data_IF_684960102744
#
_entry.id   IF_684960102744
#
_cell.length_a   1.000
_cell.length_b   1.000
_cell.length_c   1.000
_cell.angle_alpha   90.00
_cell.angle_beta   90.00
_cell.angle_gamma   90.00
#
_symmetry.space_group_name_H-M   'P 1'
#
loop_
_entity.id
_entity.type
_entity.pdbx_description
1 polymer ?
#
# COMPACT_ATOMS: atom_id res chain seq x y z
N UNK A 1 -2.95 -12.94 -8.71
CA UNK A 1 -1.94 -12.76 -7.87
C UNK A 1 -1.31 -13.89 -8.39
N UNK A 2 0.07 -13.78 -8.03
CA UNK A 2 1.43 -14.92 -7.72
C UNK A 2 1.37 -15.70 -6.09
N UNK A 3 0.63 -16.96 -5.57
CA UNK A 3 1.24 -17.54 -5.03
C UNK A 3 2.05 -18.28 -4.58
N UNK A 4 2.62 -18.03 -2.99
CA UNK A 4 3.85 -18.58 -2.65
C UNK A 4 3.50 -19.21 -1.56
N UNK A 5 4.41 -20.05 -1.42
CA UNK A 5 4.61 -20.63 0.34
C UNK A 5 5.79 -20.08 0.83
N UNK A 6 5.51 -20.16 2.13
CA UNK A 6 6.57 -19.54 2.55
C UNK A 6 8.02 -19.59 2.28
N UNK A 7 8.67 -20.95 2.09
CA UNK A 7 9.74 -20.92 2.18
C UNK A 7 10.35 -20.57 0.82
N UNK A 8 9.57 -20.53 -0.39
CA UNK A 8 9.59 -19.84 -1.32
C UNK A 8 9.68 -18.57 -2.04
N UNK A 9 8.97 -17.85 -1.24
CA UNK A 9 9.16 -15.90 -1.15
C UNK A 9 10.19 -15.98 -0.02
N UNK A 10 10.44 -16.63 1.12
CA UNK A 10 11.72 -16.15 1.57
C UNK A 10 13.13 -16.29 1.01
N UNK A 11 13.38 -17.66 -0.14
CA UNK A 11 14.14 -17.30 -0.51
C UNK A 11 14.32 -16.40 -1.85
N UNK A 12 13.23 -16.35 -2.75
CA UNK A 12 12.78 -15.23 -3.76
C UNK A 12 13.41 -14.02 -2.93
N UNK A 13 13.20 -13.50 -1.34
CA UNK A 13 13.88 -12.21 -1.03
C UNK A 13 15.29 -12.46 -0.39
N UNK A 14 15.59 -13.89 -0.66
CA UNK A 14 17.13 -13.42 0.01
C UNK A 14 18.01 -13.70 -1.53
N UNK A 15 17.34 -13.88 -2.45
CA UNK A 15 18.33 -13.82 -4.03
C UNK A 15 18.26 -12.25 -4.30
N UNK A 16 17.24 -11.32 -3.98
CA UNK A 16 16.68 -10.22 -4.22
C UNK A 16 17.75 -9.28 -3.36
N UNK A 17 17.94 -9.72 -2.39
CA UNK A 17 18.50 -9.15 -1.33
C UNK A 17 20.21 -9.22 -1.41
N UNK A 18 20.25 -10.81 -1.77
CA UNK A 18 21.72 -10.63 -2.46
C UNK A 18 22.18 -9.59 -3.62
N UNK A 19 21.04 -9.88 -4.56
CA UNK A 19 21.67 -9.16 -5.66
C UNK A 19 21.69 -7.36 -5.41
N UNK A 20 21.07 -6.77 -4.51
CA UNK A 20 20.66 -5.68 -4.13
C UNK A 20 22.03 -5.18 -2.97
N UNK A 21 22.27 -6.06 -2.98
CA UNK A 21 23.54 -5.46 -1.83
C UNK A 21 24.88 -5.76 -2.71
N UNK A 22 25.14 -6.55 -3.44
CA UNK A 22 26.04 -6.53 -4.57
C UNK A 22 25.72 -5.66 -5.70
N UNK A 23 24.72 -4.66 -5.68
CA UNK A 23 24.53 -3.58 -6.62
C UNK A 23 25.54 -2.26 -6.41
N UNK A 24 24.46 -2.33 -4.58
CA UNK A 24 25.23 -0.76 -4.40
C UNK A 24 26.48 -0.72 -3.76
N UNK A 25 26.87 -2.46 -3.35
CA UNK A 25 27.85 -1.90 -2.83
C UNK A 25 28.68 -1.57 -1.73
N UNK A 26 27.58 -1.76 -0.75
CA UNK A 26 27.24 -0.77 0.62
C UNK A 26 27.80 -1.74 1.80
N UNK A 27 28.15 -1.33 2.84
CA UNK A 27 28.38 -2.11 4.03
C UNK A 27 27.55 -2.55 4.62
N UNK A 28 27.34 -3.76 5.40
CA UNK A 28 26.11 -4.52 6.14
C UNK A 28 25.49 -3.23 7.49
N UNK A 29 26.60 -2.44 7.60
CA UNK A 29 26.20 -1.27 8.96
C UNK A 29 25.60 -0.23 8.51
N UNK A 30 26.13 0.01 6.67
CA UNK A 30 25.16 1.05 6.10
C UNK A 30 23.49 1.14 5.92
N UNK A 31 23.72 -0.35 5.31
CA UNK A 31 22.59 -0.95 4.74
C UNK A 31 21.47 -0.62 6.10
N UNK A 32 21.90 -1.34 7.52
CA UNK A 32 21.38 -1.25 8.53
C UNK A 32 20.74 0.14 8.94
N UNK A 33 21.95 1.02 8.73
CA UNK A 33 21.32 2.61 9.05
C UNK A 33 19.93 3.11 8.05
N UNK A 34 20.29 2.88 6.93
CA UNK A 34 19.59 3.19 5.86
C UNK A 34 18.09 2.01 6.30
N UNK A 35 18.26 0.84 6.90
CA UNK A 35 16.85 0.47 6.59
C UNK A 35 15.85 0.96 8.19
N UNK A 36 17.03 1.45 9.22
CA UNK A 36 16.33 1.78 10.30
C UNK A 36 15.66 3.47 9.93
N UNK A 37 15.72 4.11 8.97
CA UNK A 37 15.73 5.42 7.83
C UNK A 37 13.98 5.26 8.04
N UNK A 38 14.27 4.17 6.90
CA UNK A 38 12.51 3.21 5.89
C UNK A 38 11.83 3.05 7.04
N UNK A 39 12.48 2.17 7.89
CA UNK A 39 11.27 1.39 8.68
C UNK A 39 11.63 1.86 10.28
N UNK A 40 11.12 3.13 10.59
CA UNK A 40 11.34 4.02 12.18
C UNK A 40 10.13 3.01 13.00
N UNK A 41 10.43 2.38 13.95
CA UNK A 41 10.08 1.73 14.69
C UNK A 41 8.91 2.45 15.11
N UNK A 42 7.57 1.53 14.96
CA UNK A 42 6.36 1.82 15.36
C UNK A 42 5.58 2.63 16.05
N UNK A 43 5.85 4.07 15.89
CA UNK A 43 5.72 5.27 16.68
C UNK A 43 3.98 5.40 16.32
N UNK A 44 3.26 4.01 17.88
CA UNK A 44 2.09 4.50 17.76
C UNK A 44 0.98 5.14 16.85
N UNK A 45 0.87 4.91 15.60
CA UNK A 45 0.14 5.86 14.55
C UNK A 45 -1.23 5.23 13.61
N UNK A 46 -2.03 6.06 13.92
CA UNK A 46 -3.27 5.36 12.89
C UNK A 46 -2.65 4.83 11.53
N UNK A 47 -2.74 3.70 11.15
CA UNK A 47 -2.49 3.03 9.49
C UNK A 47 -3.05 4.10 8.69
N UNK A 48 -4.10 3.79 9.14
CA UNK A 48 -5.22 4.63 7.80
C UNK A 48 -4.07 6.22 7.48
N UNK A 49 -3.82 6.91 8.34
CA UNK A 49 -3.26 7.97 8.12
C UNK A 49 -2.14 7.62 7.52
N UNK A 50 -1.00 6.82 8.02
CA UNK A 50 -0.05 6.63 7.01
C UNK A 50 -0.25 6.42 5.31
N UNK A 51 -0.93 5.41 5.37
CA UNK A 51 -1.75 5.01 4.04
C UNK A 51 -2.14 5.98 3.11
N UNK A 52 -3.00 6.87 3.76
CA UNK A 52 -3.47 8.48 3.08
C UNK A 52 -1.78 8.95 2.93
N UNK A 53 -1.27 9.17 3.75
CA UNK A 53 -0.11 9.93 3.22
C UNK A 53 0.89 9.35 1.98
N UNK A 54 0.78 8.25 2.35
CA UNK A 54 2.31 7.75 0.87
C UNK A 54 1.07 7.98 0.03
N UNK A 55 -0.40 7.85 -0.01
CA UNK A 55 -0.83 8.18 -1.65
C UNK A 55 -1.03 9.24 -1.77
N UNK A 56 -1.21 10.82 -0.88
CA UNK A 56 -0.80 11.82 -1.24
C UNK A 56 0.81 12.26 -1.67
N UNK A 57 1.16 11.96 -1.00
CA UNK A 57 2.83 12.28 -0.43
C UNK A 57 3.77 11.83 -0.84
N UNK A 58 3.48 10.32 -1.48
CA UNK A 58 4.73 9.13 -1.70
C UNK A 58 6.04 9.95 -1.96
N UNK A 59 5.89 10.88 -3.60
CA UNK A 59 6.76 11.42 -3.98
C UNK A 59 8.04 12.00 -3.18
N UNK A 60 7.33 13.14 -2.48
CA UNK A 60 8.17 14.08 -1.95
C UNK A 60 8.39 13.23 -0.33
N UNK A 61 8.03 12.32 0.49
CA UNK A 61 8.58 11.69 1.56
C UNK A 61 9.32 10.59 0.82
N UNK A 62 9.82 10.37 0.02
CA UNK A 62 10.67 9.52 -0.66
C UNK A 62 12.21 10.50 -1.13
N UNK A 63 11.93 11.60 -1.58
CA UNK A 63 12.81 12.45 -1.62
C UNK A 63 13.06 12.41 0.14
N UNK A 64 12.61 13.10 1.03
CA UNK A 64 12.69 13.72 2.06
C UNK A 64 13.75 11.94 2.76
N UNK A 65 13.06 10.74 2.58
CA UNK A 65 14.19 9.40 2.95
C UNK A 65 15.74 9.24 2.37
N UNK A 66 15.37 9.77 1.08
CA UNK A 66 16.85 9.21 0.16
C UNK A 66 18.05 10.95 0.50
N UNK A 67 17.22 11.91 0.77
CA UNK A 67 18.00 12.78 1.77
C UNK A 67 18.66 12.49 2.86
N UNK A 68 18.03 12.10 3.64
CA UNK A 68 18.68 11.59 4.93
C UNK A 68 19.51 10.37 5.01
N UNK A 69 19.08 9.25 3.96
CA UNK A 69 19.92 8.01 4.08
C UNK A 69 21.63 8.72 3.54
N UNK A 70 21.55 9.54 2.40
CA UNK A 70 22.50 10.60 1.47
C UNK A 70 23.25 11.00 2.91
N UNK A 71 23.17 11.49 3.91
CA UNK A 71 23.51 12.00 5.25
C UNK A 71 24.58 10.80 6.05
N UNK A 72 23.73 10.00 5.88
CA UNK A 72 24.81 8.61 6.73
C UNK A 72 25.96 7.92 5.66
N UNK A 73 25.23 7.84 3.86
CA UNK A 73 25.90 7.33 3.09
C UNK A 73 26.22 8.03 2.26
N UNK A 74 27.67 8.83 2.25
CA UNK A 74 27.87 10.02 1.72
C UNK A 74 28.45 10.18 0.02
N UNK A 75 29.21 8.66 -0.15
CA UNK A 75 29.11 8.23 -1.58
C UNK A 75 28.55 7.20 -1.64
N UNK A 76 26.69 7.74 -2.39
CA UNK A 76 25.83 7.20 -2.84
C UNK A 76 25.38 7.99 -4.41
N UNK A 77 25.57 7.01 -5.48
CA UNK A 77 24.69 7.42 -6.55
C UNK A 77 23.49 7.40 -6.15
N UNK A 78 22.72 8.13 -7.70
CA UNK A 78 21.61 7.38 -7.56
C UNK A 78 20.84 6.12 -7.63
N UNK A 79 21.84 5.09 -8.38
CA UNK A 79 21.37 3.51 -8.45
C UNK A 79 21.45 3.11 -7.65
N UNK A 80 22.96 3.30 -6.81
CA UNK A 80 23.03 2.69 -5.59
C UNK A 80 22.34 3.29 -4.19
N UNK A 81 21.43 3.89 -4.41
CA UNK A 81 20.50 4.64 -3.71
C UNK A 81 19.27 3.65 -3.89
N UNK A 82 18.75 3.33 -5.12
CA UNK A 82 17.81 2.81 -5.72
C UNK A 82 18.10 1.46 -5.19
N UNK A 83 19.54 0.81 -5.22
CA UNK A 83 19.43 -0.10 -4.94
C UNK A 83 19.47 -0.70 -3.21
N UNK A 84 20.03 0.39 -2.64
CA UNK A 84 19.95 0.50 -0.82
C UNK A 84 18.39 0.42 -1.16
N UNK A 85 17.74 1.00 -1.24
CA UNK A 85 16.23 1.35 -0.65
C UNK A 85 15.13 -0.42 -1.05
N UNK A 86 15.59 -0.62 -2.26
CA UNK A 86 14.95 -2.35 -2.94
C UNK A 86 15.61 -3.36 -1.80
N UNK A 87 16.79 -3.33 -1.23
CA UNK A 87 17.29 -4.34 -0.24
C UNK A 87 16.28 -4.12 0.97
N UNK A 88 16.49 -2.89 1.52
CA UNK A 88 15.69 -2.35 2.80
C UNK A 88 14.05 -3.58 2.23
N UNK A 89 13.55 -2.79 1.35
CA UNK A 89 11.96 -3.56 0.90
C UNK A 89 11.71 -4.68 1.05
N UNK A 90 12.33 -5.57 0.43
CA UNK A 90 13.37 -6.54 0.17
C UNK A 90 13.46 -7.70 1.88
N UNK A 91 14.12 -6.64 2.44
CA UNK A 91 14.35 -7.43 4.02
C UNK A 91 13.30 -7.16 5.34
N UNK A 92 12.37 -6.30 4.68
CA UNK A 92 10.93 -5.68 5.27
C UNK A 92 10.15 -6.58 5.20
N UNK A 93 9.97 -7.27 3.96
CA UNK A 93 8.89 -8.19 3.39
C UNK A 93 9.13 -9.63 3.85
N UNK A 94 10.83 -10.21 3.57
CA UNK A 94 10.99 -11.09 4.66
C UNK A 94 10.61 -11.82 6.42
N UNK A 95 11.04 -10.39 6.45
CA UNK A 95 11.15 -10.31 8.04
C UNK A 95 9.97 -10.41 8.53
N UNK A 96 9.15 -9.20 7.98
CA UNK A 96 7.60 -9.39 8.49
C UNK A 96 6.54 -10.31 7.78
N UNK A 97 6.65 -11.27 6.91
CA UNK A 97 6.61 -12.32 6.90
C UNK A 97 6.80 -13.62 8.09
N UNK A 98 7.77 -13.46 8.59
CA UNK A 98 8.59 -14.59 9.17
C UNK A 98 7.72 -14.45 10.41
N UNK A 99 7.65 -12.91 10.86
CA UNK A 99 6.81 -12.20 12.00
C UNK A 99 5.20 -12.46 12.02
N UNK A 100 4.70 -12.49 11.28
CA UNK A 100 3.37 -12.11 11.07
C UNK A 100 2.93 -13.93 10.99
N UNK A 101 3.45 -15.06 9.87
CA UNK A 101 3.53 -16.50 10.75
C UNK A 101 3.68 -16.74 11.77
N UNK A 102 4.56 -16.37 12.51
CA UNK A 102 5.63 -17.12 13.77
C UNK A 102 4.09 -16.17 14.71
N UNK A 103 3.82 -15.14 14.88
CA UNK A 103 3.02 -14.56 15.59
C UNK A 103 1.60 -15.07 15.72
N UNK A 104 0.89 -15.29 14.26
CA UNK A 104 -0.72 -15.37 13.87
C UNK A 104 -1.09 -17.07 13.52
N UNK A 105 -0.40 -17.90 13.36
CA UNK A 105 -0.25 -19.24 12.93
C UNK A 105 0.04 -20.07 13.88
N UNK A 106 -0.76 -21.21 13.67
CA UNK A 106 -0.31 -22.72 14.36
C UNK A 106 -0.04 -23.67 13.73
N UNK A 107 0.90 -23.92 13.23
CA UNK A 107 1.75 -24.98 12.51
C UNK A 107 0.80 -26.04 11.85
N UNK A 108 -0.16 -26.66 12.81
CA UNK A 108 -0.87 -27.90 12.77
C UNK A 108 -2.42 -27.43 12.07
N UNK A 109 -2.96 -26.36 12.45
CA UNK A 109 -4.07 -25.72 12.48
C UNK A 109 -4.25 -24.71 11.51
N UNK A 110 -3.15 -24.19 10.90
CA UNK A 110 -3.63 -23.10 9.49
C UNK A 110 -2.47 -23.49 8.12
N UNK A 111 -3.66 -22.50 7.26
CA UNK A 111 -3.34 -22.77 6.02
C UNK A 111 -2.23 -21.52 5.63
N UNK A 112 -1.18 -21.18 5.52
CA UNK A 112 -0.59 -20.38 5.23
C UNK A 112 0.04 -20.15 3.69
N UNK A 113 -0.40 -19.10 3.39
CA UNK A 113 0.01 -18.70 1.59
C UNK A 113 0.52 -17.01 1.78
N UNK A 114 0.97 -16.81 0.70
CA UNK A 114 1.72 -15.65 0.44
C UNK A 114 1.33 -15.30 -0.84
N UNK A 115 1.01 -14.18 -1.26
CA UNK A 115 0.25 -13.37 -2.65
C UNK A 115 1.33 -12.08 -2.67
N UNK A 116 1.65 -12.10 -3.73
CA UNK A 116 2.17 -10.72 -4.79
C UNK A 116 1.71 -10.88 -5.81
N UNK A 117 1.97 -9.23 -6.63
CA UNK A 117 1.04 -8.29 -7.43
C UNK A 117 2.52 -9.38 -8.46
N UNK A 118 2.29 -8.89 -9.64
CA UNK A 118 3.64 -9.17 -10.68
C UNK A 118 4.85 -8.12 -10.62
N UNK A 119 4.48 -6.67 -9.75
CA UNK A 119 5.67 -5.70 -9.92
C UNK A 119 6.65 -6.51 -8.90
N UNK A 120 6.37 -7.80 -8.26
CA UNK A 120 7.57 -8.28 -7.44
C UNK A 120 8.43 -8.71 -8.26
N UNK A 121 8.40 -9.21 -9.42
CA UNK A 121 9.01 -10.00 -10.94
C UNK A 121 9.34 -8.84 -11.85
N UNK A 122 9.02 -7.52 -11.38
CA UNK A 122 9.28 -6.47 -12.56
C UNK A 122 10.79 -5.52 -12.20
N UNK A 123 11.28 -5.50 -13.28
CA UNK A 123 12.54 -4.77 -13.38
C UNK A 123 12.87 -3.36 -12.86
N UNK A 124 11.59 -3.20 -12.67
CA UNK A 124 10.82 -1.69 -11.98
C UNK A 124 10.44 -1.63 -10.31
N UNK A 125 10.57 -2.94 -9.88
CA UNK A 125 10.54 -3.61 -8.65
C UNK A 125 10.97 -2.29 -7.60
N UNK A 126 12.47 -1.71 -7.60
CA UNK A 126 13.28 -0.74 -6.88
C UNK A 126 11.62 0.80 -6.77
N UNK A 127 11.24 1.15 -7.74
CA UNK A 127 10.56 2.32 -8.32
C UNK A 127 9.01 2.11 -7.99
N UNK A 128 8.67 0.76 -7.85
CA UNK A 128 7.17 0.12 -7.77
C UNK A 128 6.99 -0.89 -6.65
N UNK A 129 6.38 -0.08 -5.51
CA UNK A 129 6.19 -1.76 -4.21
C UNK A 129 5.35 -2.52 -4.91
N UNK A 130 5.42 -4.06 -4.75
CA UNK A 130 4.39 -4.75 -4.98
C UNK A 130 3.35 -4.45 -3.89
N UNK A 131 2.39 -4.82 -3.92
CA UNK A 131 1.01 -5.22 -2.93
C UNK A 131 1.56 -6.94 -2.62
N UNK A 132 2.39 -7.37 -1.04
CA UNK A 132 1.98 -8.45 -1.08
C UNK A 132 1.31 -8.59 0.34
N UNK A 133 0.83 -10.23 0.50
CA UNK A 133 -0.22 -10.07 1.52
C UNK A 133 -0.19 -11.44 2.29
N UNK A 134 -0.08 -11.74 3.34
CA UNK A 134 -0.13 -13.14 4.16
C UNK A 134 -1.48 -13.61 4.38
N UNK A 135 -1.88 -14.72 4.22
CA UNK A 135 -3.22 -15.31 4.03
C UNK A 135 -3.20 -16.01 4.92
N UNK A 136 -3.72 -16.37 6.24
CA UNK A 136 -3.82 -17.72 7.38
C UNK A 136 -5.08 -17.96 7.23
N UNK A 137 -5.31 -19.34 6.95
CA UNK A 137 -6.35 -19.74 6.98
C UNK A 137 -6.92 -20.97 7.83
N UNK A 138 -7.67 -20.54 9.03
CA UNK A 138 -7.86 -22.07 10.35
C UNK A 138 -8.30 -22.96 9.36
N UNK A 139 -8.15 -24.38 9.39
CA UNK A 139 -8.62 -25.13 9.25
C UNK A 139 -10.20 -25.66 9.82
N UNK A 140 -9.92 -25.55 11.24
CA UNK A 140 -11.21 -26.20 11.92
C UNK A 140 -12.34 -24.78 11.49
N UNK A 141 -12.29 -23.79 11.32
CA UNK A 141 -13.32 -22.65 11.42
C UNK A 141 -13.23 -22.24 9.36
N UNK A 142 -12.81 -22.73 9.00
CA UNK A 142 -12.97 -22.03 7.10
C UNK A 142 -12.39 -20.91 7.03
N UNK A 143 -11.97 -20.09 7.71
CA UNK A 143 -11.98 -18.39 7.73
C UNK A 143 -10.62 -18.60 7.27
N UNK A 144 -10.64 -17.13 6.53
CA UNK A 144 -9.18 -16.72 6.57
C UNK A 144 -9.31 -15.38 6.72
N UNK A 145 -7.52 -14.91 6.89
CA UNK A 145 -7.50 -13.05 7.52
C UNK A 145 -6.41 -13.23 6.47
N UNK A 146 -6.32 -11.71 5.77
CA UNK A 146 -5.47 -11.20 5.15
C UNK A 146 -4.40 -9.81 5.74
N UNK A 147 -3.13 -10.15 5.81
CA UNK A 147 -2.40 -8.85 6.32
C UNK A 147 -1.96 -8.48 5.16
N UNK A 148 -1.74 -7.35 4.36
CA UNK A 148 -0.90 -6.65 3.46
C UNK A 148 0.39 -5.81 4.20
N UNK A 149 1.47 -6.20 3.13
CA UNK A 149 2.89 -5.62 3.94
C UNK A 149 3.03 -4.19 3.19
N UNK A 150 3.26 -3.25 3.68
CA UNK A 150 3.10 -2.34 3.06
C UNK A 150 4.99 -1.23 3.46
N UNK A 151 5.56 -1.59 2.40
CA UNK A 151 6.84 -0.85 2.72
C UNK A 151 7.50 0.64 2.02
N UNK A 152 6.13 1.27 2.17
CA UNK A 152 5.98 2.76 1.73
C UNK A 152 7.17 3.91 2.55
N UNK A 153 6.75 5.14 1.46
CA UNK A 153 7.74 6.47 1.70
C UNK A 153 7.38 6.83 3.39
N UNK A 154 6.06 6.81 3.55
CA UNK A 154 5.31 7.35 5.08
C UNK A 154 6.15 6.01 6.07
N UNK A 155 6.19 4.99 6.10
CA UNK A 155 6.98 3.81 6.69
C UNK A 155 7.02 2.38 6.48
N UNK A 156 7.70 1.62 6.68
CA UNK A 156 7.53 0.21 6.69
C UNK A 156 6.71 -0.42 7.29
N UNK A 157 5.42 -0.68 6.96
CA UNK A 157 4.46 -1.30 7.94
C UNK A 157 3.48 -2.62 7.59
N UNK A 158 2.81 -2.95 8.42
CA UNK A 158 1.65 -4.42 7.75
C UNK A 158 0.59 -3.80 8.68
N UNK A 159 -0.49 -4.41 8.06
CA UNK A 159 -2.29 -4.16 8.28
C UNK A 159 -3.18 -5.11 8.18
N UNK A 160 -4.05 -5.75 8.85
CA UNK A 160 -5.23 -6.34 8.37
C UNK A 160 -6.42 -5.78 7.59
N UNK A 161 -6.16 -6.35 6.33
CA UNK A 161 -7.48 -5.94 5.32
C UNK A 161 -8.97 -6.55 5.15
N UNK A 162 -9.84 -6.12 5.26
CA UNK A 162 -10.97 -6.32 5.09
C UNK A 162 -11.00 -7.67 3.72
N UNK A 163 -11.96 -8.21 3.67
CA UNK A 163 -11.96 -8.93 2.11
C UNK A 163 -10.83 -9.50 1.49
N UNK A 164 -10.43 -9.80 0.18
CA UNK A 164 -9.50 -10.77 -0.23
C UNK A 164 -8.25 -9.90 -1.19
N UNK A 165 -7.12 -10.09 -1.18
CA UNK A 165 -6.15 -9.29 -2.11
C UNK A 165 -6.54 -9.62 -3.50
N UNK A 166 -7.67 -9.68 -4.03
CA UNK A 166 -7.97 -9.36 -5.22
C UNK A 166 -9.24 -7.96 -5.40
N UNK A 167 -9.65 -7.61 -4.08
CA UNK A 167 -10.61 -6.84 -3.84
C UNK A 167 -9.47 -5.30 -4.37
N UNK A 168 -8.43 -5.29 -3.70
CA UNK A 168 -7.08 -4.28 -3.92
C UNK A 168 -7.41 -4.18 -5.67
N UNK A 169 -7.39 -5.13 -6.76
CA UNK A 169 -7.44 -5.12 -8.23
C UNK A 169 -8.59 -4.60 -8.74
N UNK A 170 -9.43 -4.18 -7.76
CA UNK A 170 -11.14 -3.52 -8.53
C UNK A 170 -10.49 -2.52 -9.03
N UNK A 171 -11.30 -1.63 -9.42
CA UNK A 171 -11.33 -0.29 -9.63
C UNK A 171 -11.98 -0.34 -8.12
N UNK A 172 -11.49 1.13 -6.98
CA UNK A 172 -12.23 1.32 -6.22
C UNK A 172 -13.60 1.70 -6.58
N UNK A 173 -14.51 0.42 -5.96
CA UNK A 173 -15.68 1.45 -6.37
C UNK A 173 -16.23 2.67 -5.66
N UNK A 174 -16.36 3.05 -6.44
CA UNK A 174 -16.58 4.75 -6.20
C UNK A 174 -17.89 4.68 -5.75
N UNK A 175 -17.96 5.47 -4.46
CA UNK A 175 -19.53 5.85 -3.97
C UNK A 175 -20.04 6.20 -5.16
N UNK A 176 -21.67 5.58 -5.29
CA UNK A 176 -22.41 6.52 -6.31
C UNK A 176 -22.60 8.20 -6.09
N UNK A 177 -23.00 8.68 -6.85
CA UNK A 177 -23.62 10.09 -6.69
C UNK A 177 -24.55 10.40 -5.57
N UNK A 178 -25.62 9.24 -5.78
CA UNK A 178 -26.37 9.16 -4.47
C UNK A 178 -25.87 9.09 -2.89
N UNK A 179 -24.79 8.01 -2.65
CA UNK A 179 -24.07 7.76 -1.48
C UNK A 179 -23.22 9.06 -1.20
N UNK A 180 -22.79 9.48 -2.37
CA UNK A 180 -21.80 11.11 -1.96
C UNK A 180 -22.72 11.69 -1.77
N UNK A 181 -23.91 12.32 -1.85
CA UNK A 181 -24.99 13.10 -1.60
C UNK A 181 -25.26 12.94 -0.54
N UNK A 182 -25.81 11.65 0.22
CA UNK A 182 -26.32 11.70 1.35
C UNK A 182 -25.25 11.11 2.41
N UNK A 183 -24.06 11.04 2.38
CA UNK A 183 -22.70 11.31 3.24
C UNK A 183 -22.86 12.74 3.49
N UNK A 184 -23.37 13.65 3.17
CA UNK A 184 -23.40 15.52 3.29
C UNK A 184 -24.47 15.70 3.62
N UNK A 185 -25.43 14.60 3.87
CA UNK A 185 -26.87 14.96 4.07
C UNK A 185 -27.43 16.04 3.28
N UNK A 186 -27.18 16.75 2.19
CA UNK A 186 -27.96 17.37 1.33
C UNK A 186 -28.77 17.53 0.79
N UNK A 187 -29.59 17.97 0.02
CA UNK A 187 -30.07 18.05 -1.22
C UNK A 187 -29.75 17.67 -2.18
N UNK A 188 -30.43 17.30 -3.32
CA UNK A 188 -29.97 17.09 -4.91
C UNK A 188 -29.23 18.71 -5.59
N UNK A 189 -30.14 19.53 -5.21
CA UNK A 189 -30.39 21.11 -5.51
C UNK A 189 -28.78 21.62 -4.62
N UNK A 190 -28.61 21.40 -3.95
CA UNK A 190 -27.91 21.90 -3.09
C UNK A 190 -26.18 21.18 -3.31
N UNK A 191 -26.44 20.04 -3.91
CA UNK A 191 -24.82 19.07 -4.40
C UNK A 191 -24.75 19.51 -5.64
N UNK A 192 -25.86 20.32 -6.54
CA UNK A 192 -25.89 20.77 -7.87
C UNK A 192 -24.80 22.48 -7.41
N UNK A 193 -25.00 23.22 -6.69
CA UNK A 193 -24.66 24.32 -6.51
C UNK A 193 -23.45 24.13 -6.09
N UNK A 194 -23.04 23.31 -5.06
CA UNK A 194 -21.69 23.26 -4.33
C UNK A 194 -20.80 22.77 -5.33
N UNK A 195 -20.82 21.76 -6.15
CA UNK A 195 -19.75 21.16 -6.84
C UNK A 195 -19.80 21.62 -8.34
N UNK A 196 -20.69 22.87 -8.81
CA UNK A 196 -20.83 23.00 -10.14
C UNK A 196 -21.33 22.69 -10.70
N UNK A 197 -22.34 21.18 -10.74
CA UNK A 197 -22.33 20.18 -11.70
C UNK A 197 -24.42 20.41 -12.08
N UNK A 198 -24.46 20.83 -13.15
CA UNK A 198 -26.20 21.12 -13.30
C UNK A 198 -26.56 19.67 -13.07
N UNK A 199 -28.13 20.77 -12.62
CA UNK A 199 -29.30 19.32 -11.88
C UNK A 199 -29.43 18.76 -12.51
N UNK A 200 -29.91 18.48 -13.49
CA UNK A 200 -30.24 17.74 -14.64
C UNK A 200 -29.26 16.38 -14.81
N UNK A 201 -27.36 17.05 -14.74
CA UNK A 201 -26.46 15.66 -15.12
C UNK A 201 -26.57 14.45 -13.50
N UNK A 202 -26.73 15.69 -12.46
CA UNK A 202 -26.93 14.71 -11.39
C UNK A 202 -27.85 13.90 -11.70
N UNK A 203 -29.16 14.66 -11.96
CA UNK A 203 -30.20 13.25 -12.12
C UNK A 203 -30.02 12.04 -12.74
N UNK A 204 -29.71 11.88 -13.85
CA UNK A 204 -29.02 11.26 -14.95
C UNK A 204 -27.94 10.16 -14.31
N UNK A 205 -27.04 10.79 -13.46
CA UNK A 205 -25.99 10.26 -13.10
C UNK A 205 -26.68 8.98 -12.45
N UNK A 206 -27.86 9.29 -10.95
CA UNK A 206 -28.61 9.09 -9.85
C UNK A 206 -29.26 8.12 -10.78
N UNK A 207 -30.01 8.56 -11.61
CA UNK A 207 -30.70 7.45 -12.30
C UNK A 207 -30.13 6.29 -13.42
N UNK A 208 -28.75 6.25 -13.19
CA UNK A 208 -27.81 5.53 -14.11
C UNK A 208 -28.33 5.62 -15.86
N UNK A 209 -29.09 7.11 -16.42
CA UNK A 209 -29.68 7.09 -17.59
C UNK A 209 -28.16 7.48 -18.19
N UNK A 210 -27.43 8.27 -17.48
CA UNK A 210 -25.93 8.07 -18.12
C UNK A 210 -24.68 8.06 -17.49
N UNK A 211 -23.37 7.38 -17.73
CA UNK A 211 -22.65 7.46 -16.51
C UNK A 211 -21.98 8.39 -16.28
N UNK A 212 -21.81 9.04 -15.19
CA UNK A 212 -20.37 9.44 -14.60
C UNK A 212 -18.87 9.49 -15.05
N UNK A 213 -18.27 10.11 -15.87
CA UNK A 213 -16.70 9.62 -16.46
C UNK A 213 -16.07 9.17 -15.11
N UNK A 214 -15.22 7.82 -15.25
CA UNK A 214 -14.44 7.99 -14.38
C UNK A 214 -13.47 8.32 -13.16
N UNK A 215 -12.69 9.30 -14.14
CA UNK A 215 -12.18 10.49 -13.58
C UNK A 215 -12.82 11.70 -13.03
N UNK A 216 -13.90 12.17 -12.84
CA UNK A 216 -15.32 12.95 -13.12
C UNK A 216 -15.07 12.55 -11.68
N UNK A 217 -15.73 11.57 -11.26
CA UNK A 217 -16.27 9.74 -10.26
C UNK A 217 -14.87 10.36 -8.94
N UNK A 218 -14.26 10.30 -9.43
CA UNK A 218 -12.62 10.22 -8.49
C UNK A 218 -12.54 11.18 -8.05
N UNK A 219 -12.50 12.38 -8.80
CA UNK A 219 -12.20 14.15 -8.18
C UNK A 219 -13.53 14.66 -7.69
N UNK A 220 -15.11 13.75 -7.53
CA UNK A 220 -16.05 14.35 -6.95
C UNK A 220 -15.84 13.93 -5.54
N UNK A 221 -15.42 12.06 -5.67
CA UNK A 221 -15.49 11.85 -4.00
C UNK A 221 -14.73 12.07 -3.29
N UNK A 222 -13.61 12.82 -4.16
CA UNK A 222 -12.43 13.09 -3.32
C UNK A 222 -12.72 14.36 -1.96
N UNK A 223 -13.31 15.18 -3.21
CA UNK A 223 -13.90 16.86 -2.60
C UNK A 223 -14.93 16.59 -1.92
N UNK A 224 -15.89 15.77 -1.60
CA UNK A 224 -17.46 15.26 -0.90
C UNK A 224 -16.59 14.46 0.37
N UNK A 225 -16.16 13.60 0.35
CA UNK A 225 -14.81 13.09 1.09
C UNK A 225 -14.32 14.07 2.63
N UNK A 226 -13.67 15.42 1.53
CA UNK A 226 -12.63 16.21 2.49
C UNK A 226 -14.02 17.30 2.72
N UNK A 227 -14.91 17.70 2.39
CA UNK A 227 -16.00 18.24 2.85
C UNK A 227 -16.86 17.59 4.02
N UNK A 228 -17.03 16.17 4.07
CA UNK A 228 -17.92 15.97 5.12
C UNK A 228 -16.71 15.97 6.31
N UNK A 229 -15.70 15.67 6.26
CA UNK A 229 -14.42 15.57 7.29
C UNK A 229 -14.40 17.33 7.60
N UNK A 230 -14.89 18.16 6.99
CA UNK A 230 -14.77 19.25 7.58
C UNK A 230 -16.12 19.92 8.09
N UNK A 231 -17.40 19.23 7.95
CA UNK A 231 -18.39 19.29 8.65
C UNK A 231 -18.70 19.07 9.56
#
# INVERSE_FOLDING_TARGET
MYKYTQAEFVAMMDELMDKFKKGCQKSDAELEAAYKILNPAPVGGFIDSLVKMDKYYGTDLWEIKRKQIKCFISKCDRYEMDDIVAYCRAKFFKDEINRIIYDKSIAEECDVCIFADSTILSPEWPYLCAKVYVSITWIDEGKTSYTRIFPSAAGFMSYQIEGSPEDDRKPKEHMSILEMRECLKISRAEFSRRYHIPLRTLENWESATNQCPGYVMNLLERAVLEDADRS
#
